data_IF_877453170958
#
_entry.id   IF_877453170958
#
_cell.length_a   1.000
_cell.length_b   1.000
_cell.length_c   1.000
_cell.angle_alpha   90.00
_cell.angle_beta   90.00
_cell.angle_gamma   90.00
#
_symmetry.space_group_name_H-M   'P 1'
#
loop_
_entity.id
_entity.type
_entity.pdbx_description
1 polymer ?
#
# COMPACT_ATOMS: atom_id res chain seq x y z
N UNK A 1 -14.58 2.88 18.41
CA UNK A 1 -15.09 1.86 17.39
C UNK A 1 -14.19 0.37 18.18
N UNK A 2 -14.97 -0.35 18.84
CA UNK A 2 -14.66 -1.88 19.00
C UNK A 2 -14.01 -3.00 17.29
N UNK A 3 -13.87 -3.98 16.94
CA UNK A 3 -13.47 -5.08 16.71
C UNK A 3 -14.74 -5.82 16.49
N UNK A 4 -15.99 -5.85 15.28
CA UNK A 4 -16.45 -7.03 15.63
C UNK A 4 -16.14 -8.45 14.60
N UNK A 5 -15.61 -9.51 15.09
CA UNK A 5 -15.29 -10.24 14.46
C UNK A 5 -16.40 -11.01 13.49
N UNK A 6 -17.80 -10.88 13.94
CA UNK A 6 -18.66 -11.62 13.28
C UNK A 6 -19.38 -10.60 11.80
N UNK A 7 -18.69 -9.75 12.25
CA UNK A 7 -18.95 -8.47 10.88
C UNK A 7 -17.82 -8.75 9.79
N UNK A 8 -16.60 -8.89 10.53
CA UNK A 8 -15.73 -9.25 9.51
C UNK A 8 -15.77 -10.15 8.90
N UNK A 9 -15.79 -11.00 9.32
CA UNK A 9 -16.28 -12.83 8.73
C UNK A 9 -17.22 -12.82 7.84
N UNK A 10 -18.33 -11.84 8.09
CA UNK A 10 -19.62 -11.91 7.17
C UNK A 10 -19.16 -11.27 5.67
N UNK A 11 -18.26 -10.35 6.03
CA UNK A 11 -17.43 -9.37 4.91
C UNK A 11 -16.95 -10.11 4.36
N UNK A 12 -15.87 -10.12 4.81
CA UNK A 12 -14.18 -10.73 3.90
C UNK A 12 -14.50 -12.43 3.48
N UNK A 13 -15.35 -13.24 4.12
CA UNK A 13 -16.43 -14.83 4.01
C UNK A 13 -15.38 -15.43 3.69
N UNK A 14 -14.28 -15.51 4.37
CA UNK A 14 -13.00 -16.19 4.52
C UNK A 14 -13.33 -17.42 4.13
N UNK A 15 -14.15 -17.93 4.20
CA UNK A 15 -14.38 -20.34 3.86
C UNK A 15 -14.85 -19.98 2.69
N UNK A 16 -15.20 -19.05 1.57
CA UNK A 16 -15.47 -18.76 0.48
C UNK A 16 -14.16 -18.95 -0.81
N UNK A 17 -13.22 -18.61 0.19
CA UNK A 17 -12.05 -18.18 -1.15
C UNK A 17 -11.60 -19.76 -0.73
N UNK A 18 -11.48 -20.34 -1.87
CA UNK A 18 -10.94 -21.98 -2.02
C UNK A 18 -9.77 -22.25 -2.89
N UNK A 19 -9.70 -21.55 -3.77
CA UNK A 19 -8.84 -20.97 -5.05
C UNK A 19 -7.46 -20.69 -4.61
N UNK A 20 -6.11 -20.66 -5.83
CA UNK A 20 -5.12 -19.67 -5.58
C UNK A 20 -5.35 -18.56 -5.88
N UNK A 21 -5.01 -17.02 -5.75
CA UNK A 21 -4.59 -15.82 -6.35
C UNK A 21 -3.83 -16.12 -7.77
N UNK A 22 -4.46 -15.73 -9.10
CA UNK A 22 -3.05 -15.08 -10.10
C UNK A 22 -3.38 -13.82 -10.25
N UNK A 23 -2.94 -13.39 -10.89
CA UNK A 23 -2.55 -11.80 -10.93
C UNK A 23 -3.20 -11.42 -12.28
N UNK A 24 -4.39 -10.66 -12.36
CA UNK A 24 -5.04 -10.59 -13.57
C UNK A 24 -4.35 -9.65 -14.68
N UNK A 25 -4.14 -10.07 -15.85
CA UNK A 25 -3.77 -9.81 -17.47
C UNK A 25 -3.55 -8.12 -17.47
N UNK A 26 -2.69 -7.28 -17.66
CA UNK A 26 -2.98 -5.62 -17.72
C UNK A 26 -3.25 -4.66 -17.90
N UNK A 27 -4.35 -5.50 -18.82
CA UNK A 27 -5.89 -4.42 -19.37
C UNK A 27 -6.84 -4.47 -18.62
N UNK A 28 -6.64 -5.82 -17.57
CA UNK A 28 -7.58 -5.88 -16.25
C UNK A 28 -7.16 -4.82 -15.12
N UNK A 29 -6.26 -4.34 -14.82
CA UNK A 29 -5.63 -3.57 -13.90
C UNK A 29 -5.50 -1.89 -14.35
N UNK A 30 -6.28 -1.24 -13.36
CA UNK A 30 -6.33 0.12 -13.20
C UNK A 30 -4.81 0.93 -13.35
N UNK A 31 -4.47 1.30 -14.24
CA UNK A 31 -3.02 1.56 -14.29
C UNK A 31 -2.91 3.06 -14.25
N UNK A 32 -1.95 4.00 -13.84
CA UNK A 32 -1.78 5.44 -13.38
C UNK A 32 -2.26 6.17 -15.12
N UNK A 33 -1.43 5.25 -15.74
CA UNK A 33 -1.48 6.05 -17.29
C UNK A 33 -2.35 5.96 -17.69
N UNK A 34 -3.79 5.56 -17.32
CA UNK A 34 -5.29 5.46 -17.72
C UNK A 34 -6.30 6.77 -17.21
N UNK A 35 -5.53 6.58 -15.68
CA UNK A 35 -6.33 7.23 -14.75
C UNK A 35 -6.13 8.85 -15.28
N UNK A 36 -7.30 10.29 -15.16
CA UNK A 36 -7.21 11.68 -15.15
C UNK A 36 -6.45 12.11 -13.99
N UNK A 37 -5.95 13.24 -14.21
CA UNK A 37 -5.05 14.14 -13.31
C UNK A 37 -5.77 14.50 -12.57
N UNK A 38 -7.70 15.06 -12.26
CA UNK A 38 -7.83 15.52 -11.55
C UNK A 38 -8.78 13.68 -10.84
N UNK A 39 -9.31 14.16 -9.83
CA UNK A 39 -10.50 12.87 -9.69
C UNK A 39 -10.37 12.78 -8.11
N UNK A 40 -10.17 11.65 -7.52
CA UNK A 40 -10.99 11.60 -5.90
C UNK A 40 -9.65 11.36 -5.48
N UNK A 41 -9.61 11.39 -4.39
CA UNK A 41 -8.24 11.49 -3.19
C UNK A 41 -7.80 10.18 -3.39
N UNK A 42 -6.41 10.37 -3.10
CA UNK A 42 -5.40 9.11 -2.71
C UNK A 42 -4.94 8.52 -1.44
N UNK A 43 -4.68 7.69 -1.42
CA UNK A 43 -4.06 6.91 -0.16
C UNK A 43 -2.52 6.32 -0.39
N UNK A 44 -1.39 6.83 -0.24
CA UNK A 44 -0.02 6.64 -0.65
C UNK A 44 0.36 5.33 0.02
N UNK A 45 0.66 4.60 -0.52
CA UNK A 45 1.38 2.89 -0.27
C UNK A 45 3.12 3.66 0.04
N UNK A 46 3.66 3.28 0.63
CA UNK A 46 5.22 3.24 1.25
C UNK A 46 5.55 3.19 -0.22
N UNK A 47 5.76 2.50 -1.06
CA UNK A 47 6.28 2.35 -2.32
C UNK A 47 6.24 3.59 -2.94
N UNK A 48 5.38 4.23 -3.12
CA UNK A 48 4.95 5.91 -3.77
C UNK A 48 6.36 6.84 -3.49
N UNK A 49 6.09 6.57 -1.88
CA UNK A 49 7.06 7.26 -1.26
C UNK A 49 8.52 7.26 -1.26
N UNK A 50 9.33 5.95 -1.80
CA UNK A 50 10.64 5.54 -1.72
C UNK A 50 10.52 5.61 -2.90
N UNK A 51 9.87 5.53 -4.46
CA UNK A 51 10.22 5.34 -5.45
C UNK A 51 10.30 7.01 -5.74
N UNK A 52 9.14 8.12 -5.40
CA UNK A 52 9.73 9.45 -5.78
C UNK A 52 10.83 10.14 -4.85
N UNK A 53 11.65 9.51 -3.39
CA UNK A 53 12.23 9.76 -3.02
C UNK A 53 14.21 9.19 -3.81
N UNK A 54 13.48 8.36 -4.63
CA UNK A 54 14.74 7.71 -5.38
C UNK A 54 14.79 8.11 -6.79
N UNK A 55 14.08 9.06 -7.53
CA UNK A 55 13.74 9.80 -8.68
C UNK A 55 13.28 8.56 -9.46
N UNK A 56 12.33 7.98 -9.25
CA UNK A 56 11.96 6.43 -10.07
C UNK A 56 10.48 6.55 -10.25
N UNK A 57 10.01 7.45 -9.79
CA UNK A 57 8.11 7.90 -9.99
C UNK A 57 7.73 8.24 -11.49
N UNK A 58 6.94 7.44 -12.23
CA UNK A 58 6.59 8.04 -13.49
C UNK A 58 6.25 9.02 -13.31
N UNK A 59 5.96 9.94 -14.62
CA UNK A 59 5.59 11.39 -14.45
C UNK A 59 4.32 11.28 -14.47
N UNK A 60 3.34 10.24 -14.31
CA UNK A 60 1.96 10.10 -14.48
C UNK A 60 1.54 10.31 -13.07
N UNK A 61 2.42 9.44 -11.73
CA UNK A 61 2.74 9.19 -10.77
C UNK A 61 2.60 10.66 -10.02
N UNK A 62 3.73 11.64 -10.46
CA UNK A 62 3.91 12.89 -9.88
C UNK A 62 2.60 13.71 -10.44
N UNK A 63 1.94 13.87 -11.22
CA UNK A 63 0.77 14.22 -12.27
C UNK A 63 -0.24 13.83 -10.77
N UNK A 64 -0.18 12.91 -10.63
CA UNK A 64 -1.37 12.64 -9.99
C UNK A 64 -1.05 13.27 -8.22
N UNK A 65 0.14 12.82 -7.74
CA UNK A 65 0.44 13.40 -6.45
C UNK A 65 0.51 15.26 -6.79
N UNK A 66 1.17 15.97 -7.46
CA UNK A 66 0.47 17.20 -8.25
C UNK A 66 -1.30 17.67 -7.64
N UNK A 67 -2.31 17.06 -8.37
CA UNK A 67 -3.52 17.65 -8.49
C UNK A 67 -4.55 16.58 -7.90
N UNK A 68 -4.31 16.12 -7.00
CA UNK A 68 -5.28 14.88 -6.49
C UNK A 68 -4.68 15.30 -5.03
N UNK A 69 -5.88 14.90 -4.04
CA UNK A 69 -5.76 15.25 -2.38
C UNK A 69 -5.24 14.00 -2.00
N UNK A 70 -3.55 13.67 -1.05
CA UNK A 70 -3.21 12.92 -0.86
C UNK A 70 -3.27 12.81 0.63
N UNK A 71 -3.93 11.03 1.51
CA UNK A 71 -3.94 11.07 1.99
C UNK A 71 -2.80 10.00 2.63
N UNK A 72 -2.51 9.93 4.10
CA UNK A 72 -0.74 9.21 4.37
C UNK A 72 -1.86 8.22 5.19
N UNK A 73 -0.91 7.05 5.55
CA UNK A 73 -1.12 6.11 6.35
C UNK A 73 0.07 6.54 7.66
N UNK A 74 0.09 6.38 8.84
CA UNK A 74 0.83 5.54 10.08
C UNK A 74 1.62 4.38 9.85
N UNK A 75 1.26 3.42 8.60
CA UNK A 75 1.57 2.48 8.46
C UNK A 75 2.95 2.72 7.85
N UNK A 76 2.89 3.76 6.66
CA UNK A 76 3.82 3.84 6.26
C UNK A 76 4.66 5.21 6.65
N UNK A 77 4.49 5.76 7.45
CA UNK A 77 4.84 6.54 8.48
C UNK A 77 5.75 5.42 9.36
N UNK A 78 5.71 4.55 9.38
CA UNK A 78 6.55 3.34 10.64
C UNK A 78 7.28 3.08 9.70
N UNK A 79 7.02 2.62 8.13
CA UNK A 79 8.07 2.09 7.18
C UNK A 79 9.10 3.17 6.86
N UNK A 80 8.75 4.36 6.76
CA UNK A 80 9.48 5.16 6.45
C UNK A 80 10.85 5.36 7.90
N UNK A 81 10.14 5.67 8.44
CA UNK A 81 10.97 6.35 10.26
C UNK A 81 11.83 4.54 10.22
N UNK A 82 11.54 3.65 9.88
CA UNK A 82 12.31 2.33 10.00
C UNK A 82 13.53 2.70 9.69
N UNK A 83 13.89 3.03 8.56
CA UNK A 83 15.50 3.82 8.36
C UNK A 83 16.01 4.03 8.91
N UNK A 84 15.72 4.92 10.27
CA UNK A 84 16.55 5.36 10.84
C UNK A 84 17.17 5.17 12.18
N UNK A 85 16.09 3.27 12.52
CA UNK A 85 16.80 2.23 13.01
C UNK A 85 17.37 1.13 12.65
N UNK A 86 17.65 0.79 11.35
CA UNK A 86 17.69 0.04 10.33
C UNK A 86 19.38 0.28 9.40
N UNK A 87 19.23 1.56 9.03
CA UNK A 87 20.64 2.15 8.52
C UNK A 87 22.03 2.16 9.33
N UNK A 88 22.99 1.49 8.66
CA UNK A 88 24.71 1.70 9.48
C UNK A 88 24.70 3.38 9.12
N UNK A 89 25.11 3.40 10.66
CA UNK A 89 25.83 5.27 10.94
C UNK A 89 26.86 5.31 10.44
N UNK A 90 27.55 4.07 9.99
CA UNK A 90 28.92 4.51 9.54
C UNK A 90 29.04 4.39 7.81
N UNK A 91 27.99 3.98 7.18
CA UNK A 91 27.84 4.16 5.83
C UNK A 91 28.09 5.53 5.70
N UNK A 92 29.04 5.74 4.25
CA UNK A 92 28.77 7.26 4.13
C UNK A 92 27.68 7.68 3.73
N UNK A 93 26.57 7.05 2.75
CA UNK A 93 25.35 7.77 2.40
C UNK A 93 24.40 7.73 3.40
N UNK A 94 24.39 7.23 4.64
CA UNK A 94 23.72 7.21 5.66
C UNK A 94 22.70 8.39 5.71
N UNK A 95 23.52 8.82 6.28
CA UNK A 95 23.49 10.94 6.85
C UNK A 95 22.11 11.54 5.66
N UNK A 96 22.88 11.35 4.12
CA UNK A 96 21.95 11.86 3.26
C UNK A 96 20.58 11.20 3.10
N UNK A 97 20.66 10.00 3.24
CA UNK A 97 19.16 9.30 3.56
C UNK A 97 18.34 10.09 4.13
N UNK A 98 18.67 9.48 5.59
CA UNK A 98 18.36 10.08 6.93
C UNK A 98 17.30 11.59 6.76
N UNK A 99 18.47 12.16 6.24
CA UNK A 99 18.11 14.06 6.39
C UNK A 99 17.09 13.81 5.30
N UNK A 100 16.88 13.20 3.96
CA UNK A 100 15.50 13.09 2.71
C UNK A 100 14.64 12.66 3.45
N UNK A 101 14.61 11.34 4.00
CA UNK A 101 13.38 11.01 4.80
C UNK A 101 12.83 11.78 5.65
N UNK A 102 13.83 12.77 7.29
CA UNK A 102 13.55 13.50 7.39
C UNK A 102 12.23 15.04 6.90
N UNK A 103 12.87 15.11 6.21
CA UNK A 103 12.02 16.35 5.79
C UNK A 103 10.66 15.85 4.74
N UNK A 104 11.24 14.51 4.58
CA UNK A 104 9.36 13.89 3.78
C UNK A 104 8.74 13.55 4.73
N UNK A 105 8.79 13.41 5.61
CA UNK A 105 8.15 12.85 6.91
C UNK A 105 7.13 14.26 7.20
N UNK A 106 8.26 15.41 7.57
CA UNK A 106 8.03 16.63 8.00
C UNK A 106 6.73 17.40 6.97
N UNK A 107 7.11 16.95 5.62
CA UNK A 107 5.84 17.38 4.85
C UNK A 107 4.58 17.12 5.09
N UNK A 108 4.29 16.03 5.70
CA UNK A 108 3.40 15.49 5.78
C UNK A 108 2.12 16.06 6.62
N UNK A 109 1.39 16.36 6.08
CA UNK A 109 -0.06 17.03 6.78
C UNK A 109 -0.13 16.40 8.20
N UNK A 110 -0.16 16.46 9.42
CA UNK A 110 -1.07 15.78 10.19
C UNK A 110 -2.33 15.46 10.27
N UNK A 111 -2.96 16.45 9.84
CA UNK A 111 -4.55 16.39 9.45
C UNK A 111 -4.99 15.28 8.71
N UNK A 112 -3.77 15.02 7.34
CA UNK A 112 -4.42 13.94 6.25
C UNK A 112 -3.49 12.69 7.09
N UNK A 113 -2.46 12.51 8.18
CA UNK A 113 -2.33 11.50 8.34
C UNK A 113 -2.84 10.49 9.60
N UNK A 114 -3.57 9.32 8.94
CA UNK A 114 -4.16 8.34 9.42
C UNK A 114 -3.90 7.29 10.10
N UNK A 115 -4.35 6.97 11.40
CA UNK A 115 -4.09 5.61 11.88
C UNK A 115 -4.89 4.61 11.73
N UNK A 116 -4.63 3.42 11.61
CA UNK A 116 -5.72 2.43 11.52
C UNK A 116 -6.54 2.00 13.22
N UNK A 117 -7.84 2.61 13.25
CA UNK A 117 -8.38 2.12 14.33
C UNK A 117 -8.59 0.52 14.46
N UNK A 118 -9.11 0.39 15.70
CA UNK A 118 -8.92 -1.13 15.98
C UNK A 118 -10.13 -2.11 15.51
N UNK A 119 -10.83 -1.50 14.52
CA UNK A 119 -12.00 -2.20 13.11
C UNK A 119 -10.82 -2.48 12.56
N UNK A 120 -10.12 -1.90 11.74
CA UNK A 120 -9.47 -1.97 10.29
C UNK A 120 -8.20 -2.56 11.13
N UNK A 121 -7.33 -3.09 12.45
CA UNK A 121 -6.82 -4.21 12.38
C UNK A 121 -7.32 -4.91 12.30
N UNK A 122 -8.30 -5.19 13.21
CA UNK A 122 -8.75 -6.23 13.20
C UNK A 122 -9.28 -7.22 11.60
N UNK A 123 -9.61 -6.51 11.31
CA UNK A 123 -10.04 -6.81 9.43
C UNK A 123 -8.83 -6.99 8.80
N UNK A 124 -7.88 -6.52 8.84
CA UNK A 124 -6.17 -6.36 8.35
C UNK A 124 -5.92 -8.01 8.60
N UNK A 125 -5.64 -8.38 9.92
CA UNK A 125 -5.62 -9.54 10.33
C UNK A 125 -6.24 -10.38 9.29
N UNK A 126 -7.82 -10.69 9.75
CA UNK A 126 -7.88 -11.63 8.41
C UNK A 126 -7.43 -11.93 6.92
N UNK A 127 -7.24 -10.70 6.48
CA UNK A 127 -7.48 -10.24 5.16
C UNK A 127 -6.03 -10.48 4.58
N UNK A 128 -5.02 -10.36 5.62
CA UNK A 128 -3.57 -10.73 5.47
C UNK A 128 -3.19 -12.29 5.72
N UNK A 129 -4.20 -12.73 6.32
CA UNK A 129 -3.83 -14.32 6.25
C UNK A 129 -4.96 -15.31 5.01
N UNK A 130 -5.87 -14.27 4.31
CA UNK A 130 -6.23 -14.53 3.43
C UNK A 130 -5.53 -14.58 1.97
N UNK A 131 -4.72 -13.61 2.05
CA UNK A 131 -3.35 -13.16 1.17
C UNK A 131 -2.39 -14.40 1.33
N UNK A 132 -2.06 -14.44 2.22
CA UNK A 132 -0.74 -15.52 2.45
C UNK A 132 -1.32 -16.99 1.89
N UNK A 133 -2.63 -17.16 2.42
CA UNK A 133 -3.29 -18.70 2.36
C UNK A 133 -3.27 -18.82 0.60
N UNK A 134 -3.80 -17.41 -0.13
CA UNK A 134 -4.18 -17.87 -1.50
C UNK A 134 -2.87 -17.12 -2.01
N UNK A 135 -2.27 -16.65 -1.94
CA UNK A 135 -0.92 -15.95 -2.61
C UNK A 135 0.37 -17.65 -2.96
N UNK A 136 0.10 -18.85 -2.21
CA UNK A 136 0.64 -19.90 -2.57
C UNK A 136 2.30 -19.83 -2.18
N UNK A 137 2.73 -18.44 -1.18
CA UNK A 137 3.78 -18.15 -0.86
C UNK A 137 4.54 -19.16 -0.06
N UNK A 138 6.15 -19.07 0.34
CA UNK A 138 6.56 -20.06 0.84
C UNK A 138 6.42 -19.74 2.45
N UNK A 139 6.40 -20.28 3.18
CA UNK A 139 6.30 -20.41 4.78
C UNK A 139 7.66 -19.88 5.75
N UNK A 140 7.88 -19.07 6.60
CA UNK A 140 8.92 -18.34 6.97
C UNK A 140 9.91 -17.16 6.37
N UNK A 141 9.54 -16.66 5.36
CA UNK A 141 9.87 -15.75 4.32
C UNK A 141 9.53 -14.27 4.87
N UNK A 142 8.91 -13.95 5.74
CA UNK A 142 8.46 -12.90 6.36
C UNK A 142 7.39 -11.96 5.57
N UNK A 143 7.15 -12.48 4.67
CA UNK A 143 5.59 -12.24 4.20
C UNK A 143 4.32 -11.46 4.47
N UNK A 144 4.22 -12.17 5.92
CA UNK A 144 3.37 -11.74 6.69
C UNK A 144 2.97 -10.56 7.37
N UNK A 145 4.25 -10.20 7.96
CA UNK A 145 3.87 -9.08 7.92
C UNK A 145 3.86 -8.08 7.21
N UNK A 146 4.54 -8.13 5.63
CA UNK A 146 3.92 -7.49 4.63
C UNK A 146 2.67 -7.20 4.42
N UNK A 147 2.04 -8.26 4.28
CA UNK A 147 0.35 -8.52 3.97
C UNK A 147 -0.29 -7.56 4.92
N UNK A 148 -0.28 -7.78 6.19
CA UNK A 148 -0.65 -7.16 7.01
C UNK A 148 -0.63 -5.76 6.87
N UNK A 149 0.65 -4.97 6.62
CA UNK A 149 0.59 -3.79 6.18
C UNK A 149 -0.12 -3.37 4.88
N UNK A 150 0.44 -3.99 3.59
CA UNK A 150 -0.86 -3.81 2.33
C UNK A 150 -2.37 -4.22 3.01
N UNK A 151 -2.25 -4.84 4.02
CA UNK A 151 -3.89 -4.80 4.24
C UNK A 151 -4.19 -3.26 5.10
N UNK A 152 -3.43 -2.96 5.94
CA UNK A 152 -4.27 -1.63 6.85
C UNK A 152 -4.00 -0.72 6.06
N UNK A 153 -3.26 -0.56 4.83
CA UNK A 153 -2.93 0.46 3.60
C UNK A 153 -4.35 0.53 2.82
N UNK A 154 -5.10 -1.13 2.46
CA UNK A 154 -5.59 -0.84 1.56
C UNK A 154 -7.33 -0.42 2.15
N UNK A 155 -7.40 -1.34 3.20
CA UNK A 155 -8.29 -0.56 4.11
C UNK A 155 -8.72 0.82 4.47
N UNK A 156 -7.52 1.34 5.26
CA UNK A 156 -7.69 2.46 5.84
C UNK A 156 -8.14 3.61 4.07
N UNK A 157 -7.39 3.32 2.85
CA UNK A 157 -7.83 4.15 1.91
C UNK A 157 -9.64 3.72 1.63
N UNK A 158 -10.02 2.52 1.88
CA UNK A 158 -11.69 2.06 1.77
C UNK A 158 -12.61 2.61 2.37
N UNK A 159 -12.09 2.80 3.42
CA UNK A 159 -12.31 3.47 4.52
C UNK A 159 -12.94 5.00 4.21
N UNK A 160 -11.71 5.56 4.10
CA UNK A 160 -11.40 6.84 3.72
C UNK A 160 -12.26 7.48 2.37
N UNK A 161 -12.66 6.35 1.31
CA UNK A 161 -12.74 6.62 0.45
C UNK A 161 -12.20 7.04 -1.01
N UNK A 162 -11.08 6.78 -0.55
CA UNK A 162 -9.87 6.93 -1.45
C UNK A 162 -9.14 5.81 -2.32
N UNK A 163 -8.36 6.09 -3.36
CA UNK A 163 -8.08 5.18 -4.08
C UNK A 163 -6.39 4.50 -3.83
N UNK A 164 -5.77 3.50 -3.29
CA UNK A 164 -4.11 3.52 -3.44
C UNK A 164 -3.81 3.50 -4.11
N UNK A 165 -2.71 4.28 -4.23
CA UNK A 165 -1.72 4.25 -5.06
C UNK A 165 -0.11 3.90 -4.68
N UNK A 166 -0.24 2.90 -5.29
CA UNK A 166 0.93 2.01 -5.30
C UNK A 166 2.08 1.40 -6.40
N UNK A 167 3.36 1.05 -6.43
CA UNK A 167 4.43 0.00 -7.34
C UNK A 167 3.92 -1.57 -6.99
N UNK A 168 3.40 -1.86 -6.02
CA UNK A 168 2.93 -3.20 -4.98
C UNK A 168 1.85 -4.13 -5.93
N UNK A 169 2.07 -4.17 -7.38
CA UNK A 169 1.09 -4.63 -8.28
C UNK A 169 0.36 -5.69 -7.90
N UNK A 170 1.05 -6.88 -7.79
CA UNK A 170 0.60 -8.32 -7.34
C UNK A 170 -0.24 -8.07 -6.12
N UNK A 171 -0.02 -7.84 -5.16
CA UNK A 171 -0.39 -8.00 -3.45
C UNK A 171 -2.31 -6.95 -3.45
N UNK A 172 -1.48 -5.63 -4.22
CA UNK A 172 -3.15 -4.43 -4.26
C UNK A 172 -4.09 -5.59 -5.15
N UNK A 173 -3.55 -6.11 -6.36
CA UNK A 173 -4.16 -6.62 -7.17
C UNK A 173 -5.35 -7.62 -6.39
N UNK A 174 -4.60 -8.86 -5.85
CA UNK A 174 -4.68 -9.64 -4.56
C UNK A 174 -5.91 -9.14 -3.72
N UNK A 175 -5.70 -8.06 -3.13
CA UNK A 175 -6.61 -7.45 -2.27
C UNK A 175 -7.65 -7.49 -2.84
N UNK A 176 -8.19 -6.54 -3.86
CA UNK A 176 -8.99 -6.06 -4.70
C UNK A 176 -10.09 -7.32 -5.56
N UNK A 177 -8.85 -8.37 -5.37
CA UNK A 177 -10.08 -9.59 -6.05
C UNK A 177 -10.72 -10.62 -4.30
N UNK A 178 -9.96 -10.25 -3.68
CA UNK A 178 -10.47 -10.71 -2.63
C UNK A 178 -11.84 -10.02 -1.87
N UNK A 179 -11.14 -8.25 -1.59
CA UNK A 179 -12.49 -7.35 -1.25
C UNK A 179 -12.60 -6.11 -2.43
N UNK A 180 -13.68 -6.40 -3.32
CA UNK A 180 -13.42 -5.89 -4.87
C UNK A 180 -14.47 -4.34 -4.36
N UNK A 181 -14.60 -3.65 -3.17
CA UNK A 181 -15.23 -2.70 -3.03
C UNK A 181 -13.79 -1.39 -2.48
N UNK A 182 -12.70 -1.81 -2.28
CA UNK A 182 -11.53 -0.91 -2.32
C UNK A 182 -11.04 -0.39 -3.60
N UNK A 183 -10.39 0.19 -4.47
CA UNK A 183 -10.07 1.17 -5.46
C UNK A 183 -8.61 1.24 -4.88
N UNK A 184 -7.57 0.60 -6.35
CA UNK A 184 -6.50 0.68 -6.41
C UNK A 184 -5.87 2.03 -7.75
N UNK A 185 -4.94 2.51 -7.70
CA UNK A 185 -4.22 2.59 -8.85
C UNK A 185 -2.71 2.27 -8.53
N UNK A 186 -2.59 1.52 -10.44
CA UNK A 186 -1.26 0.70 -9.96
C UNK A 186 -0.26 1.84 -10.92
N UNK A 187 1.12 1.64 -10.58
CA UNK A 187 2.04 2.20 -11.63
C UNK A 187 2.90 1.09 -11.85
N UNK A 188 4.20 1.34 -12.87
CA UNK A 188 5.25 0.48 -12.37
C UNK A 188 6.57 1.63 -12.64
N UNK A 189 7.46 1.22 -12.13
CA UNK A 189 9.17 2.12 -12.32
C UNK A 189 9.89 1.91 -13.73
N UNK A 190 10.37 2.84 -14.30
CA UNK A 190 10.80 2.22 -15.25
C UNK A 190 12.17 1.26 -14.93
N UNK A 191 12.90 1.12 -13.84
CA UNK A 191 13.43 -0.33 -13.71
C UNK A 191 12.49 -1.58 -13.64
N UNK A 192 11.30 -1.37 -13.25
CA UNK A 192 10.44 -2.67 -13.05
C UNK A 192 9.68 -2.90 -14.47
N UNK A 193 10.16 -2.36 -15.51
CA UNK A 193 9.08 -2.50 -16.29
C UNK A 193 9.76 -4.45 -17.13
N UNK A 194 10.67 -4.36 -16.91
CA UNK A 194 11.22 -6.06 -17.39
C UNK A 194 11.33 -7.21 -16.65
N UNK A 195 10.03 -7.12 -15.40
CA UNK A 195 9.70 -8.56 -14.72
C UNK A 195 8.62 -8.76 -14.97
N UNK A 196 8.41 -9.31 -16.10
CA UNK A 196 7.26 -10.31 -16.64
C UNK A 196 6.70 -11.16 -15.09
#
# INVERSE_FOLDING_TARGET
MGFDLSEALRSLKPQKHTGTLERRVDEDLPWVADEPAIGGPLFLDTSVYLDVLQGRSPTEVDRLLTYRLCHHSSVCLSELTHAFGRLDPKHHSTKAVLETVEATVDDIPAHRLHAPDVAIWGQAGVLAGLLFRLSNLPKGEGHERRFVNDALVYLQARQLGASVLTGNVRDFDFLTQILPTGRIILYRTPTRAHSS
#
